data_IF_157440660618
#
_entry.id   IF_157440660618
#
_cell.length_a   1.000
_cell.length_b   1.000
_cell.length_c   1.000
_cell.angle_alpha   90.00
_cell.angle_beta   90.00
_cell.angle_gamma   90.00
#
_symmetry.space_group_name_H-M   'P 1'
#
loop_
_entity.id
_entity.type
_entity.pdbx_description
1 polymer ?
#
# COMPACT_ATOMS: atom_id res chain seq x y z
N UNK A 1 -37.78 -31.34 20.84
CA UNK A 1 -37.12 -32.31 20.27
C UNK A 1 -35.32 -32.26 20.32
N UNK A 2 -34.57 -32.36 21.05
CA UNK A 2 -33.00 -32.48 20.75
C UNK A 2 -32.78 -32.76 19.60
N UNK A 3 -32.28 -31.84 18.54
CA UNK A 3 -30.75 -32.00 17.60
C UNK A 3 -30.07 -31.93 18.31
N UNK A 4 -29.31 -33.23 18.27
CA UNK A 4 -27.78 -33.32 18.52
C UNK A 4 -27.26 -32.54 17.75
N UNK A 5 -26.66 -31.48 17.28
CA UNK A 5 -25.31 -31.03 16.36
C UNK A 5 -24.39 -31.97 16.97
N UNK A 6 -24.22 -32.84 15.99
CA UNK A 6 -23.39 -34.10 16.10
C UNK A 6 -21.88 -33.27 15.49
N UNK A 7 -21.25 -32.68 16.73
CA UNK A 7 -20.42 -32.19 16.39
C UNK A 7 -19.18 -33.24 16.21
N UNK A 8 -18.02 -33.47 15.57
CA UNK A 8 -17.50 -34.30 15.05
C UNK A 8 -15.70 -34.21 16.05
N UNK A 9 -15.48 -34.87 16.96
CA UNK A 9 -14.04 -35.13 17.56
C UNK A 9 -13.36 -35.60 16.45
N UNK A 10 -12.63 -34.58 16.17
CA UNK A 10 -11.44 -34.97 14.73
C UNK A 10 -10.37 -34.21 14.83
N UNK A 11 -9.04 -34.75 15.22
CA UNK A 11 -7.83 -33.65 15.61
C UNK A 11 -7.40 -33.72 13.60
N UNK A 12 -8.06 -33.93 13.02
CA UNK A 12 -7.69 -33.74 11.87
C UNK A 12 -8.56 -34.21 10.73
N UNK A 13 -9.10 -32.91 9.77
CA UNK A 13 -10.53 -33.47 8.75
C UNK A 13 -9.59 -32.94 7.60
N UNK A 14 -10.31 -33.43 6.29
CA UNK A 14 -10.60 -33.39 5.26
C UNK A 14 -11.93 -32.97 4.61
N UNK A 15 -11.66 -31.65 4.20
CA UNK A 15 -12.87 -31.19 3.48
C UNK A 15 -12.55 -31.05 1.87
N UNK A 16 -13.43 -32.10 1.13
CA UNK A 16 -13.61 -32.69 0.00
C UNK A 16 -14.92 -31.49 -0.46
N UNK A 17 -15.66 -31.11 -0.07
CA UNK A 17 -16.89 -30.15 -0.93
C UNK A 17 -17.30 -29.06 0.30
N UNK A 18 -17.88 -28.30 -0.73
CA UNK A 18 -18.57 -27.00 -0.08
C UNK A 18 -19.34 -27.59 0.77
N UNK A 19 -19.66 -26.32 1.67
CA UNK A 19 -20.96 -26.73 2.63
C UNK A 19 -20.22 -25.38 4.05
N UNK A 20 -21.23 -25.88 4.59
CA UNK A 20 -21.17 -25.61 6.12
C UNK A 20 -21.03 -26.63 7.17
N UNK A 21 -19.71 -26.04 8.01
CA UNK A 21 -19.28 -27.16 8.97
C UNK A 21 -19.56 -26.44 10.32
N UNK A 22 -19.18 -27.68 11.26
CA UNK A 22 -19.03 -27.22 13.19
C UNK A 22 -18.69 -28.18 13.80
N UNK A 23 -17.13 -27.66 13.66
CA UNK A 23 -16.66 -28.83 14.76
C UNK A 23 -16.14 -28.89 16.33
N UNK A 24 -15.77 -29.38 17.36
CA UNK A 24 -15.05 -28.97 18.57
C UNK A 24 -13.47 -28.56 17.84
N UNK A 25 -13.28 -27.74 18.78
CA UNK A 25 -11.32 -27.49 18.98
C UNK A 25 -10.74 -27.73 20.23
N UNK A 26 -10.85 -29.09 21.05
CA UNK A 26 -10.51 -29.13 22.19
C UNK A 26 -8.79 -28.58 22.56
N UNK A 27 -8.42 -28.69 21.51
CA UNK A 27 -6.55 -28.19 21.43
C UNK A 27 -6.60 -27.44 20.38
N UNK A 28 -5.91 -28.36 19.47
CA UNK A 28 -5.97 -27.93 18.19
C UNK A 28 -6.83 -29.29 17.25
N UNK A 29 -7.43 -28.75 15.73
CA UNK A 29 -7.60 -29.11 14.58
C UNK A 29 -7.04 -28.85 13.19
N UNK A 30 -6.61 -29.96 12.67
CA UNK A 30 -6.35 -29.50 11.17
C UNK A 30 -7.19 -29.85 10.26
N UNK A 31 -7.61 -28.68 9.40
CA UNK A 31 -8.21 -28.81 8.41
C UNK A 31 -7.65 -28.40 6.86
N UNK A 32 -7.97 -29.78 6.10
CA UNK A 32 -6.94 -29.93 4.84
C UNK A 32 -8.41 -29.97 3.87
N UNK A 33 -7.82 -29.00 2.65
CA UNK A 33 -9.27 -28.28 1.48
C UNK A 33 -8.46 -29.24 0.71
N UNK A 34 -9.19 -30.11 -0.29
CA UNK A 34 -9.39 -30.51 -1.55
C UNK A 34 -9.36 -29.23 -2.83
N UNK A 35 -8.45 -29.19 -3.05
CA UNK A 35 -8.30 -28.20 -3.83
C UNK A 35 -8.96 -28.75 -5.58
N UNK A 36 -9.77 -28.12 -5.95
CA UNK A 36 -11.14 -28.43 -7.28
C UNK A 36 -10.44 -27.50 -8.62
N UNK A 37 -10.37 -27.99 -9.53
CA UNK A 37 -10.00 -28.19 -10.66
C UNK A 37 -10.48 -26.96 -10.99
N UNK A 38 -10.54 -25.41 -11.98
CA UNK A 38 -11.10 -24.56 -11.78
C UNK A 38 -12.20 -23.87 -11.59
N UNK A 39 -11.52 -24.16 -10.05
CA UNK A 39 -12.90 -23.30 -8.87
C UNK A 39 -11.23 -22.53 -8.04
N UNK A 40 -11.48 -21.33 -7.39
CA UNK A 40 -11.36 -21.00 -6.31
C UNK A 40 -11.90 -21.19 -5.04
N UNK A 41 -11.11 -21.87 -3.88
CA UNK A 41 -11.71 -22.32 -2.43
C UNK A 41 -11.74 -20.91 -1.71
N UNK A 42 -12.83 -20.77 -0.91
CA UNK A 42 -12.69 -19.40 0.03
C UNK A 42 -13.41 -20.21 1.40
N UNK A 43 -12.60 -20.10 2.59
CA UNK A 43 -13.26 -20.55 3.87
C UNK A 43 -13.64 -19.10 4.63
N UNK A 44 -14.76 -19.23 4.98
CA UNK A 44 -15.37 -17.90 6.13
C UNK A 44 -15.34 -18.81 7.34
N UNK A 45 -14.64 -18.21 8.29
CA UNK A 45 -14.82 -18.23 10.31
C UNK A 45 -15.86 -16.75 10.50
N UNK A 46 -16.55 -17.25 10.80
CA UNK A 46 -17.84 -15.64 11.06
C UNK A 46 -17.44 -15.67 12.53
N UNK A 47 -16.65 -16.33 13.45
CA UNK A 47 -16.95 -16.07 14.71
C UNK A 47 -15.43 -16.50 14.98
N UNK A 48 -14.19 -15.60 14.58
CA UNK A 48 -12.84 -16.73 14.96
C UNK A 48 -12.06 -16.18 15.94
N UNK A 49 -13.00 -15.51 17.37
CA UNK A 49 -12.27 -14.45 18.11
C UNK A 49 -11.35 -15.52 18.56
N UNK A 50 -11.73 -16.65 19.62
CA UNK A 50 -11.14 -17.34 20.03
C UNK A 50 -10.50 -18.57 19.40
N UNK A 51 -10.19 -18.64 18.03
CA UNK A 51 -9.66 -19.05 17.41
C UNK A 51 -8.03 -18.86 17.11
N UNK A 52 -6.61 -19.75 16.91
CA UNK A 52 -5.49 -19.13 16.75
C UNK A 52 -4.74 -19.62 15.56
N UNK A 53 -3.85 -19.37 14.79
CA UNK A 53 -2.81 -20.62 13.89
C UNK A 53 -1.81 -19.83 14.16
N UNK A 54 -1.15 -20.33 14.65
CA UNK A 54 0.86 -20.03 14.55
C UNK A 54 0.93 -18.70 15.62
N UNK A 55 0.24 -18.60 16.70
CA UNK A 55 0.18 -17.99 17.43
C UNK A 55 -0.43 -16.35 17.29
N UNK A 56 -1.11 -16.50 15.86
CA UNK A 56 -1.79 -15.76 15.65
C UNK A 56 -3.29 -15.60 15.53
N UNK A 57 -4.33 -14.53 15.57
CA UNK A 57 -5.49 -14.75 15.65
C UNK A 57 -6.38 -15.36 14.24
N UNK A 58 -7.01 -16.14 14.15
CA UNK A 58 -7.73 -16.68 13.30
C UNK A 58 -7.71 -15.65 12.58
N UNK A 59 -7.78 -15.89 11.29
CA UNK A 59 -8.42 -14.64 10.24
C UNK A 59 -9.77 -15.02 9.88
N UNK A 60 -10.70 -14.27 9.58
CA UNK A 60 -12.35 -14.46 9.35
C UNK A 60 -12.56 -15.01 7.49
N UNK A 61 -11.42 -14.60 7.00
CA UNK A 61 -11.43 -14.84 5.08
C UNK A 61 -10.01 -15.44 4.48
N UNK A 62 -10.13 -16.95 4.20
CA UNK A 62 -9.20 -17.67 3.51
C UNK A 62 -9.68 -17.20 2.39
N UNK A 63 -8.55 -17.43 1.40
CA UNK A 63 -8.71 -17.74 -0.10
C UNK A 63 -7.89 -18.55 -0.56
N UNK A 64 -7.98 -19.77 -0.98
CA UNK A 64 -7.47 -21.23 -1.87
C UNK A 64 -6.47 -21.51 -0.57
N UNK A 65 -6.89 -21.75 0.44
CA UNK A 65 -6.10 -22.56 1.91
C UNK A 65 -6.14 -24.11 1.52
N UNK A 66 -4.80 -24.11 1.94
CA UNK A 66 -4.52 -25.95 1.67
C UNK A 66 -4.70 -26.72 2.44
N UNK A 67 -4.19 -25.83 3.67
CA UNK A 67 -4.46 -26.81 5.16
C UNK A 67 -4.15 -25.48 6.37
N UNK A 68 -5.26 -25.40 7.80
CA UNK A 68 -5.31 -24.68 8.24
C UNK A 68 -4.97 -25.85 9.55
N UNK A 69 -3.95 -24.61 10.78
CA UNK A 69 -3.95 -25.89 11.67
C UNK A 69 -4.43 -24.60 12.83
N UNK A 70 -5.73 -25.17 13.59
CA UNK A 70 -6.37 -24.28 14.66
C UNK A 70 -6.10 -24.74 15.75
N UNK A 71 -5.92 -23.58 16.32
CA UNK A 71 -5.74 -24.00 17.80
C UNK A 71 -6.85 -23.67 19.04
N UNK A 72 -7.08 -23.54 20.24
CA UNK A 72 -8.50 -23.11 20.62
C UNK A 72 -8.42 -23.95 22.00
N UNK A 73 -8.86 -23.45 23.03
CA UNK A 73 -9.33 -24.40 24.57
C UNK A 73 -10.76 -24.61 24.40
N UNK A 74 -10.91 -25.91 24.16
CA UNK A 74 -12.29 -26.49 24.54
C UNK A 74 -13.46 -25.37 23.49
N UNK A 75 -13.49 -25.10 22.74
CA UNK A 75 -14.15 -24.10 21.76
C UNK A 75 -14.94 -24.65 20.53
N UNK A 76 -15.95 -24.24 20.05
CA UNK A 76 -16.82 -25.00 19.14
C UNK A 76 -16.44 -23.55 17.56
N UNK A 77 -15.65 -24.66 16.56
CA UNK A 77 -15.13 -23.60 15.53
C UNK A 77 -16.62 -23.72 14.03
N UNK A 78 -17.37 -22.43 13.71
CA UNK A 78 -18.17 -22.97 12.96
C UNK A 78 -17.71 -22.21 12.00
N UNK A 79 -17.85 -22.76 10.45
CA UNK A 79 -17.06 -22.52 8.45
C UNK A 79 -17.60 -22.68 7.75
N UNK A 80 -17.97 -21.85 6.67
CA UNK A 80 -18.48 -22.07 5.49
C UNK A 80 -17.18 -22.51 4.65
N UNK A 81 -17.25 -22.94 3.95
CA UNK A 81 -16.15 -23.58 2.41
C UNK A 81 -17.35 -23.21 0.98
N UNK A 82 -16.43 -22.41 0.28
CA UNK A 82 -17.23 -21.94 -1.04
C UNK A 82 -16.40 -22.03 -2.29
N UNK A 83 -16.99 -22.97 -2.83
CA UNK A 83 -16.47 -23.10 -4.53
C UNK A 83 -16.60 -21.67 -5.42
N UNK A 84 -15.83 -20.99 -5.91
CA UNK A 84 -16.08 -20.13 -6.54
C UNK A 84 -15.31 -20.20 -8.06
N UNK A 85 -16.04 -20.48 -9.44
CA UNK A 85 -15.84 -20.92 -10.84
C UNK A 85 -14.77 -19.38 -11.32
N UNK A 86 -13.59 -19.59 -11.69
CA UNK A 86 -12.12 -18.71 -12.00
C UNK A 86 -13.16 -18.41 -13.21
N UNK A 87 -12.94 -17.02 -13.04
CA UNK A 87 -13.37 -15.81 -14.15
C UNK A 87 -14.54 -15.70 -14.22
N UNK A 88 -15.62 -16.34 -13.37
CA UNK A 88 -17.41 -16.01 -13.63
C UNK A 88 -17.31 -14.53 -12.60
N UNK A 89 -17.00 -14.24 -11.61
CA UNK A 89 -17.20 -12.97 -10.89
C UNK A 89 -16.37 -12.51 -11.55
N UNK A 90 -17.17 -10.58 -11.82
CA UNK A 90 -16.07 -9.42 -12.46
C UNK A 90 -15.86 -8.90 -10.53
N UNK A 91 -16.50 -8.67 -9.81
CA UNK A 91 -16.44 -8.45 -8.31
C UNK A 91 -16.64 -9.39 -7.43
N UNK A 92 -16.25 -9.40 -6.26
CA UNK A 92 -16.18 -10.50 -5.50
C UNK A 92 -16.16 -9.63 -3.77
N UNK A 93 -17.30 -9.73 -3.05
CA UNK A 93 -16.70 -8.89 -1.94
C UNK A 93 -17.61 -9.70 -0.68
N UNK A 94 -16.96 -9.74 0.60
CA UNK A 94 -17.91 -10.61 1.55
C UNK A 94 -18.17 -9.49 2.85
N UNK A 95 -19.43 -9.76 3.14
CA UNK A 95 -20.10 -8.76 4.20
C UNK A 95 -20.57 -10.08 5.10
N UNK A 96 -19.38 -9.80 6.52
CA UNK A 96 -19.73 -10.67 7.62
C UNK A 96 -20.47 -9.61 8.80
N UNK A 97 -21.78 -10.32 8.88
CA UNK A 97 -22.35 -9.52 10.53
C UNK A 97 -21.65 -10.18 11.38
N UNK A 98 -21.37 -9.18 12.08
CA UNK A 98 -20.64 -9.15 13.74
C UNK A 98 -21.82 -9.52 14.69
N UNK A 99 -23.23 -8.76 14.33
CA UNK A 99 -24.56 -9.05 15.43
C UNK A 99 -25.70 -9.93 14.22
N UNK A 100 -26.71 -10.18 15.48
CA UNK A 100 -27.69 -10.64 15.15
C UNK A 100 -28.88 -9.49 14.09
N UNK A 101 -28.41 -8.12 14.10
CA UNK A 101 -28.88 -7.37 13.57
C UNK A 101 -28.47 -5.81 12.48
N UNK A 102 -27.64 -7.12 11.86
CA UNK A 102 -26.61 -6.10 10.36
C UNK A 102 -27.56 -5.91 9.57
N UNK A 103 -27.98 -5.03 9.26
CA UNK A 103 -28.76 -4.38 7.80
C UNK A 103 -27.28 -3.87 6.62
N UNK A 104 -27.38 -4.68 5.72
CA UNK A 104 -26.16 -4.23 4.73
C UNK A 104 -26.84 -3.98 3.39
N UNK A 105 -26.79 -2.87 3.22
CA UNK A 105 -27.13 -1.68 1.88
C UNK A 105 -26.24 -1.29 0.79
N UNK A 106 -26.56 -2.14 -0.57
CA UNK A 106 -25.45 -1.83 -1.55
C UNK A 106 -25.98 -0.77 -2.72
N UNK A 107 -25.47 0.24 -2.15
CA UNK A 107 -25.29 1.14 -3.91
C UNK A 107 -24.76 1.29 -4.97
N UNK A 108 -25.09 0.51 -6.12
CA UNK A 108 -24.45 0.39 -7.34
C UNK A 108 -24.81 1.62 -8.11
N UNK A 109 -23.44 2.20 -9.18
CA UNK A 109 -23.41 2.46 -10.25
C UNK A 109 -23.87 1.30 -11.15
N UNK A 110 -24.88 1.30 -11.90
CA UNK A 110 -24.79 0.52 -13.09
C UNK A 110 -23.60 0.00 -14.30
N UNK A 111 -23.97 1.95 -14.25
CA UNK A 111 -23.15 2.29 -15.97
C UNK A 111 -21.72 1.42 -15.77
N UNK A 112 -20.82 1.49 -14.82
CA UNK A 112 -19.71 0.77 -14.30
C UNK A 112 -19.73 -0.70 -14.35
N UNK A 113 -20.61 -1.18 -14.34
CA UNK A 113 -20.94 -2.33 -13.90
C UNK A 113 -21.99 -3.14 -15.12
N UNK A 114 -22.28 -2.64 -16.14
CA UNK A 114 -22.92 -3.23 -17.21
C UNK A 114 -22.89 -4.32 -17.58
N UNK A 115 -23.46 -5.52 -17.28
CA UNK A 115 -23.46 -7.04 -17.82
C UNK A 115 -21.57 -7.55 -17.02
N UNK A 116 -21.58 -7.30 -16.16
CA UNK A 116 -20.54 -7.69 -15.15
C UNK A 116 -21.78 -8.58 -13.70
N UNK A 117 -20.92 -9.53 -13.70
CA UNK A 117 -21.08 -10.45 -12.16
C UNK A 117 -20.74 -9.80 -11.41
N UNK A 118 -21.48 -9.48 -10.45
CA UNK A 118 -21.34 -9.01 -9.06
C UNK A 118 -21.73 -9.67 -7.98
N UNK A 119 -20.93 -10.28 -7.38
CA UNK A 119 -21.05 -11.78 -6.71
C UNK A 119 -20.18 -10.93 -5.01
N UNK A 120 -21.35 -11.18 -4.21
CA UNK A 120 -21.40 -11.04 -2.99
C UNK A 120 -21.56 -12.37 -1.85
N UNK A 121 -20.70 -12.43 -0.88
CA UNK A 121 -20.97 -13.37 0.34
C UNK A 121 -21.17 -13.27 1.42
N UNK A 122 -22.29 -13.07 1.83
CA UNK A 122 -22.64 -12.73 3.48
C UNK A 122 -22.53 -13.87 4.37
N UNK A 123 -22.00 -13.40 5.59
CA UNK A 123 -22.20 -14.56 6.22
C UNK A 123 -22.19 -13.89 7.57
N UNK A 124 -23.36 -14.50 8.21
CA UNK A 124 -24.07 -14.05 9.74
C UNK A 124 -23.68 -15.61 10.90
N UNK A 125 -22.94 -15.35 11.58
CA UNK A 125 -22.83 -16.32 13.00
C UNK A 125 -23.89 -16.48 13.76
N UNK A 126 -25.00 -15.62 14.44
CA UNK A 126 -26.20 -15.08 14.95
C UNK A 126 -26.60 -16.00 14.89
N UNK A 127 -27.26 -15.52 13.30
CA UNK A 127 -28.50 -15.97 12.37
C UNK A 127 -28.78 -16.84 11.59
N UNK A 128 -29.72 -17.82 11.28
CA UNK A 128 -29.73 -18.69 10.59
C UNK A 128 -30.49 -18.61 9.33
N UNK A 129 -31.47 -17.32 9.35
CA UNK A 129 -31.63 -16.99 8.27
C UNK A 129 -31.19 -15.10 8.21
N UNK A 130 -31.13 -14.62 6.86
CA UNK A 130 -31.51 -13.13 6.49
C UNK A 130 -32.39 -12.90 5.42
N UNK A 131 -32.85 -11.24 5.34
CA UNK A 131 -34.07 -10.91 4.56
C UNK A 131 -33.25 -10.31 3.27
N UNK A 132 -33.64 -10.57 1.96
CA UNK A 132 -32.79 -9.93 1.08
C UNK A 132 -33.94 -8.74 0.59
N UNK A 133 -33.26 -7.64 0.45
CA UNK A 133 -34.22 -6.46 0.35
C UNK A 133 -33.88 -5.90 -1.73
N UNK A 134 -34.74 -4.89 -2.30
CA UNK A 134 -34.33 -3.31 -3.00
C UNK A 134 -34.89 -2.40 -2.60
N UNK A 135 -35.02 -1.41 -3.36
CA UNK A 135 -35.59 -0.40 -3.73
C UNK A 135 -36.79 -0.82 -4.38
N UNK A 136 -37.98 -0.60 -4.06
CA UNK A 136 -39.11 -0.88 -4.43
C UNK A 136 -39.50 -1.03 -5.84
N UNK A 137 -39.73 -1.87 -6.67
CA UNK A 137 -39.94 -1.62 -8.26
C UNK A 137 -38.80 -1.73 -9.21
N UNK A 138 -37.63 -1.20 -8.77
CA UNK A 138 -37.13 -0.50 -9.58
C UNK A 138 -35.47 -1.29 -9.74
N UNK A 139 -35.24 -2.54 -9.15
CA UNK A 139 -34.34 -3.48 -9.30
C UNK A 139 -34.44 -3.71 -10.50
N UNK A 140 -33.37 -3.01 -11.81
CA UNK A 140 -33.17 -3.33 -13.33
C UNK A 140 -32.00 -4.08 -13.29
N UNK A 141 -32.30 -5.53 -12.85
CA UNK A 141 -31.36 -6.65 -12.81
C UNK A 141 -31.95 -7.82 -12.81
N UNK A 142 -30.64 -8.46 -12.62
CA UNK A 142 -31.35 -10.36 -12.21
C UNK A 142 -30.33 -10.54 -11.10
N UNK A 143 -30.93 -10.57 -10.27
CA UNK A 143 -30.40 -11.73 -9.15
C UNK A 143 -30.55 -13.21 -8.36
N UNK A 144 -29.27 -13.81 -8.70
CA UNK A 144 -29.08 -15.04 -8.61
C UNK A 144 -28.80 -15.45 -7.19
N UNK A 145 -29.04 -16.80 -6.64
CA UNK A 145 -28.87 -17.01 -5.29
C UNK A 145 -28.58 -18.43 -5.30
N UNK A 146 -27.08 -18.74 -4.63
CA UNK A 146 -26.67 -19.75 -4.31
C UNK A 146 -27.38 -20.38 -3.15
N UNK A 147 -27.13 -21.71 -2.93
CA UNK A 147 -27.71 -22.51 -1.31
C UNK A 147 -26.97 -24.02 -1.11
N UNK A 148 -26.10 -24.32 -2.67
CA UNK A 148 -25.25 -25.00 -2.86
C UNK A 148 -23.56 -24.64 -2.31
N UNK A 149 -23.30 -23.68 -1.62
CA UNK A 149 -21.74 -23.14 -1.97
C UNK A 149 -20.91 -23.13 -2.86
N UNK A 150 -21.69 -23.16 -4.09
CA UNK A 150 -21.11 -23.19 -5.98
C UNK A 150 -21.24 -22.32 -6.03
N UNK A 151 -20.18 -21.20 -6.54
CA UNK A 151 -21.24 -20.14 -7.22
C UNK A 151 -20.21 -20.15 -8.64
N UNK A 152 -20.97 -20.72 -9.32
CA UNK A 152 -20.72 -21.18 -10.91
C UNK A 152 -21.52 -20.93 -12.33
N UNK A 153 -22.66 -19.97 -12.01
CA UNK A 153 -23.41 -19.71 -13.28
C UNK A 153 -24.49 -20.37 -13.63
N UNK A 154 -24.55 -21.61 -12.97
CA UNK A 154 -25.60 -22.87 -13.04
C UNK A 154 -26.25 -23.79 -12.25
N UNK A 155 -25.90 -22.99 -11.05
CA UNK A 155 -26.72 -24.05 -10.15
C UNK A 155 -27.26 -22.05 -8.95
N UNK A 156 -27.90 -22.00 -8.98
CA UNK A 156 -28.68 -21.13 -8.75
C UNK A 156 -30.16 -21.18 -9.52
N UNK A 157 -30.82 -20.16 -7.91
CA UNK A 157 -32.07 -19.66 -8.05
C UNK A 157 -32.38 -18.12 -8.57
N UNK A 158 -32.95 -18.06 -9.91
CA UNK A 158 -33.20 -16.40 -10.04
C UNK A 158 -34.64 -16.18 -9.06
N UNK A 159 -34.12 -14.69 -8.59
CA UNK A 159 -35.29 -14.41 -7.61
C UNK A 159 -35.78 -13.19 -8.52
N UNK A 160 -37.31 -13.36 -8.36
CA UNK A 160 -37.67 -12.54 -8.79
C UNK A 160 -38.23 -11.53 -8.28
N UNK A 161 -38.82 -10.30 -8.30
CA UNK A 161 -38.34 -8.91 -8.12
C UNK A 161 -40.26 -8.96 -7.17
N UNK A 162 -39.53 -8.27 -5.66
CA UNK A 162 -40.31 -8.04 -4.79
C UNK A 162 -40.58 -9.29 -3.11
N UNK A 163 -39.78 -10.18 -3.98
CA UNK A 163 -39.87 -11.86 -3.17
C UNK A 163 -38.91 -11.62 -1.85
N UNK A 164 -39.40 -12.02 -0.72
CA UNK A 164 -38.74 -11.43 0.90
C UNK A 164 -38.14 -13.04 0.79
N UNK A 165 -36.69 -12.58 0.67
CA UNK A 165 -36.17 -14.42 0.78
C UNK A 165 -35.82 -14.58 2.37
N UNK A 166 -36.38 -16.06 2.49
CA UNK A 166 -36.29 -16.14 4.10
C UNK A 166 -34.64 -17.37 3.81
N UNK A 167 -33.53 -16.93 4.14
CA UNK A 167 -32.27 -17.79 3.82
C UNK A 167 -32.18 -19.11 5.23
N UNK A 168 -31.85 -20.20 4.70
CA UNK A 168 -31.51 -21.27 5.31
C UNK A 168 -30.43 -21.07 5.13
N UNK A 169 -29.82 -21.76 6.31
CA UNK A 169 -27.83 -21.15 6.42
C UNK A 169 -27.15 -20.05 6.65
N UNK A 170 -25.66 -19.57 7.58
CA UNK A 170 -25.63 -18.91 8.07
C UNK A 170 -24.76 -18.20 6.90
N UNK A 171 -24.76 -18.48 5.74
CA UNK A 171 -23.98 -18.09 4.64
C UNK A 171 -24.88 -18.01 3.68
N UNK A 172 -24.93 -17.08 3.12
CA UNK A 172 -25.63 -16.56 1.37
C UNK A 172 -24.62 -15.68 0.65
N UNK A 173 -24.63 -16.66 -0.65
CA UNK A 173 -24.36 -16.02 -1.66
C UNK A 173 -24.92 -15.51 -3.01
N UNK A 174 -24.99 -14.39 -3.28
CA UNK A 174 -25.74 -13.50 -4.59
C UNK A 174 -24.64 -13.45 -5.64
N UNK A 175 -25.53 -13.55 -7.17
CA UNK A 175 -24.63 -12.59 -7.79
C UNK A 175 -25.67 -11.61 -8.72
N UNK A 176 -25.22 -10.18 -8.73
CA UNK A 176 -25.96 -9.85 -9.05
C UNK A 176 -25.28 -9.34 -10.96
N UNK A 177 -26.80 -9.43 -11.71
CA UNK A 177 -26.04 -8.61 -12.75
C UNK A 177 -27.46 -7.74 -13.77
N UNK A 178 -26.94 -6.70 -14.23
CA UNK A 178 -27.80 -5.46 -14.40
C UNK A 178 -27.13 -4.97 -16.12
N UNK A 179 -28.09 -4.97 -16.90
CA UNK A 179 -28.34 -4.62 -18.16
C UNK A 179 -28.88 -2.74 -17.96
N UNK A 180 -29.08 -2.09 -17.28
CA UNK A 180 -29.19 -0.99 -16.92
C UNK A 180 -28.46 -0.11 -16.63
N UNK A 181 -28.68 1.26 -16.99
CA UNK A 181 -28.02 2.73 -16.92
C UNK A 181 -28.60 3.59 -15.49
N UNK A 182 -29.14 2.66 -14.93
CA UNK A 182 -29.73 3.86 -13.83
C UNK A 182 -29.13 3.36 -11.98
N UNK A 183 -29.30 3.81 -11.46
CA UNK A 183 -28.83 3.42 -9.87
C UNK A 183 -29.41 2.58 -9.82
N UNK A 184 -28.51 1.26 -9.13
CA UNK A 184 -29.60 0.20 -8.78
C UNK A 184 -28.63 0.12 -6.92
N UNK A 185 -29.98 -0.36 -6.10
CA UNK A 185 -29.65 -0.61 -4.73
C UNK A 185 -30.13 -2.08 -4.51
N UNK A 186 -29.45 -2.51 -3.25
CA UNK A 186 -30.13 -3.97 -2.97
C UNK A 186 -29.49 -4.10 -1.20
N UNK A 187 -29.56 -4.45 -0.44
CA UNK A 187 -29.49 -5.46 0.96
C UNK A 187 -29.40 -6.49 1.71
N UNK A 188 -29.07 -6.51 2.45
CA UNK A 188 -30.02 -7.85 3.64
C UNK A 188 -30.55 -7.24 4.70
N UNK A 189 -31.55 -7.52 5.39
CA UNK A 189 -32.26 -7.26 7.05
C UNK A 189 -32.50 -6.15 6.89
N UNK A 190 -33.12 -5.55 5.81
CA UNK A 190 -33.92 -3.78 5.74
C UNK A 190 -34.60 -2.97 6.86
N UNK A 191 -35.05 -4.10 7.79
CA UNK A 191 -35.79 -3.72 9.10
C UNK A 191 -35.06 -3.71 10.72
N UNK A 192 -33.86 -4.31 10.26
CA UNK A 192 -32.66 -4.46 11.45
C UNK A 192 -31.79 -3.17 11.81
N UNK A 193 -31.15 -2.67 12.77
CA UNK A 193 -30.69 -1.68 13.08
C UNK A 193 -29.28 -1.48 12.63
N UNK A 194 -29.41 -0.35 12.01
CA UNK A 194 -28.12 -0.41 11.30
C UNK A 194 -26.62 -0.13 12.03
N UNK A 195 -25.78 -1.17 12.13
CA UNK A 195 -24.51 -1.54 12.15
C UNK A 195 -23.61 -1.31 11.83
N UNK A 196 -22.21 -1.55 11.63
CA UNK A 196 -20.84 -1.96 11.16
C UNK A 196 -20.77 -2.89 10.77
N UNK A 197 -20.83 -3.55 9.57
CA UNK A 197 -20.38 -5.01 9.19
C UNK A 197 -19.40 -4.79 9.04
N UNK A 198 -18.42 -6.06 8.98
CA UNK A 198 -16.79 -6.32 8.70
C UNK A 198 -17.07 -6.64 7.36
N UNK A 199 -16.33 -6.02 6.45
CA UNK A 199 -16.46 -5.91 4.57
C UNK A 199 -15.16 -6.66 4.53
N UNK A 200 -15.20 -7.75 3.77
CA UNK A 200 -14.09 -7.74 3.20
C UNK A 200 -14.01 -7.94 1.32
N UNK A 201 -12.65 -7.86 0.70
CA UNK A 201 -12.18 -8.04 -0.67
C UNK A 201 -11.14 -9.00 -1.02
N UNK A 202 -11.33 -9.52 -1.95
CA UNK A 202 -10.52 -10.34 -2.64
C UNK A 202 -9.16 -9.55 -3.47
N UNK A 203 -7.66 -9.01 -3.08
CA UNK A 203 -7.11 -8.08 -4.61
C UNK A 203 -7.38 -8.90 -6.26
N UNK A 204 -7.91 -9.98 -6.55
CA UNK A 204 -7.48 -10.35 -7.70
C UNK A 204 -8.94 -10.27 -8.08
N UNK A 205 -9.73 -9.46 -7.73
CA UNK A 205 -11.01 -9.25 -8.54
C UNK A 205 -11.29 -7.80 -8.02
N UNK A 206 -12.44 -6.86 -8.38
CA UNK A 206 -12.46 -5.87 -8.15
C UNK A 206 -13.67 -5.58 -7.08
N UNK A 207 -13.63 -4.51 -6.42
CA UNK A 207 -14.48 -4.60 -5.13
C UNK A 207 -15.69 -3.56 -5.00
N UNK A 208 -16.49 -3.69 -4.85
CA UNK A 208 -17.57 -2.35 -4.47
C UNK A 208 -17.09 -1.55 -3.58
N UNK A 209 -17.00 -2.40 -2.13
CA UNK A 209 -16.89 -1.91 -1.16
C UNK A 209 -15.74 -1.72 -0.97
N UNK A 210 -15.67 -0.76 -0.20
CA UNK A 210 -14.51 -0.39 0.99
C UNK A 210 -14.39 -1.38 2.12
N UNK A 211 -13.93 -2.32 2.40
CA UNK A 211 -13.54 -3.15 3.24
C UNK A 211 -11.88 -3.80 3.23
N UNK A 212 -11.53 -4.72 4.00
CA UNK A 212 -10.58 -5.41 5.12
C UNK A 212 -9.95 -6.08 3.79
N UNK A 213 -8.63 -5.48 3.10
CA UNK A 213 -8.42 -6.74 2.20
C UNK A 213 -7.94 -7.98 2.24
N UNK A 214 -8.12 -9.03 2.01
CA UNK A 214 -8.43 -10.88 2.41
C UNK A 214 -7.13 -10.74 1.38
N UNK A 215 -5.57 -11.52 2.26
CA UNK A 215 -4.82 -11.12 1.06
C UNK A 215 -4.42 -13.05 1.12
N UNK A 216 -4.44 -13.70 0.20
CA UNK A 216 -3.72 -15.22 0.34
C UNK A 216 -2.04 -15.07 0.86
N UNK A 217 -1.98 -16.54 1.00
CA UNK A 217 -1.11 -16.87 1.59
C UNK A 217 0.35 -15.98 0.53
N UNK A 218 1.51 -15.63 0.97
CA UNK A 218 2.33 -14.74 -0.02
C UNK A 218 3.64 -16.31 -0.46
N UNK A 219 2.86 -16.56 -1.85
CA UNK A 219 4.27 -17.68 -1.99
C UNK A 219 5.08 -17.03 -3.08
N UNK A 220 4.37 -16.53 -4.03
CA UNK A 220 5.65 -15.91 -5.56
C UNK A 220 6.10 -14.42 -5.18
N UNK A 221 6.21 -13.97 -3.62
CA UNK A 221 7.11 -12.94 -4.05
C UNK A 221 8.79 -13.08 -3.52
N UNK A 222 9.51 -12.14 -4.41
CA UNK A 222 10.99 -12.08 -4.31
C UNK A 222 11.07 -10.48 -3.83
N UNK A 223 12.19 -10.39 -3.34
CA UNK A 223 12.82 -9.62 -3.51
C UNK A 223 13.56 -9.13 -4.57
N UNK A 224 14.34 -8.33 -4.92
CA UNK A 224 14.91 -7.88 -6.20
C UNK A 224 14.51 -7.31 -7.65
N UNK A 225 15.30 -7.33 -8.36
CA UNK A 225 14.22 -6.81 -9.57
C UNK A 225 12.83 -7.38 -10.13
N UNK A 226 11.73 -7.36 -10.87
CA UNK A 226 10.37 -7.40 -11.68
C UNK A 226 10.84 -6.69 -12.61
N UNK A 227 10.66 -7.45 -13.52
CA UNK A 227 10.25 -6.92 -15.58
C UNK A 227 9.24 -7.76 -15.74
N UNK A 228 7.94 -6.92 -15.60
CA UNK A 228 6.76 -7.23 -15.60
C UNK A 228 5.86 -6.39 -17.00
N UNK A 229 5.44 -7.51 -17.98
CA UNK A 229 4.79 -7.14 -19.26
C UNK A 229 3.27 -7.00 -18.99
N UNK A 230 2.65 -5.91 -18.80
CA UNK A 230 1.71 -5.75 -17.81
C UNK A 230 0.61 -5.94 -19.34
N UNK A 231 -0.48 -6.90 -19.16
CA UNK A 231 -1.57 -7.01 -20.11
C UNK A 231 -2.90 -6.60 -19.12
N UNK A 232 -3.40 -5.26 -18.92
CA UNK A 232 -4.09 -4.97 -18.67
C UNK A 232 -3.95 -4.56 -16.81
N UNK A 233 -3.59 -5.47 -16.11
CA UNK A 233 -3.64 -5.28 -14.77
C UNK A 233 -2.65 -6.45 -14.21
N UNK A 234 -1.46 -6.29 -13.29
CA UNK A 234 -0.79 -7.13 -12.55
C UNK A 234 -0.88 -6.79 -11.41
N UNK A 235 -1.23 -7.80 -10.21
CA UNK A 235 -0.94 -8.06 -8.83
C UNK A 235 -0.23 -8.40 -8.37
N UNK A 236 1.26 -7.86 -7.28
CA UNK A 236 1.32 -9.03 -6.60
C UNK A 236 1.12 -8.82 -5.06
N UNK A 237 1.35 -9.63 -4.03
CA UNK A 237 1.06 -9.55 -2.95
C UNK A 237 2.54 -9.32 -2.50
N UNK A 238 2.64 -8.52 -1.27
CA UNK A 238 3.66 -7.96 -1.03
C UNK A 238 3.54 -7.87 0.44
N UNK A 239 4.96 -8.50 1.30
CA UNK A 239 5.06 -8.90 2.53
C UNK A 239 5.46 -7.64 3.60
N UNK A 240 5.20 -7.59 4.67
CA UNK A 240 5.26 -6.65 5.57
C UNK A 240 6.62 -6.12 5.79
N UNK A 241 6.98 -5.06 5.72
CA UNK A 241 9.02 -4.39 6.28
C UNK A 241 9.13 -4.41 4.50
N UNK A 242 8.84 -4.47 3.41
CA UNK A 242 9.20 -4.39 2.18
C UNK A 242 8.90 -2.62 1.95
N UNK A 243 10.21 -2.41 0.75
CA UNK A 243 10.39 -1.11 0.21
C UNK A 243 10.54 -1.59 -1.05
N UNK A 244 9.52 -0.54 -2.05
CA UNK A 244 9.42 -0.78 -3.26
C UNK A 244 10.15 -0.18 -4.23
N UNK A 245 10.94 0.17 -4.84
CA UNK A 245 11.70 1.15 -5.97
C UNK A 245 11.17 1.25 -7.50
N UNK A 246 10.68 1.87 -7.72
CA UNK A 246 9.90 2.15 -9.25
C UNK A 246 11.26 2.68 -10.10
N UNK A 247 11.87 2.06 -11.09
CA UNK A 247 12.91 1.42 -12.33
C UNK A 247 12.53 2.50 -13.26
N UNK A 248 11.31 2.02 -14.10
CA UNK A 248 11.01 3.09 -15.61
C UNK A 248 9.74 3.64 -15.35
N UNK A 249 9.11 4.33 -16.16
CA UNK A 249 8.57 5.36 -16.35
C UNK A 249 7.83 5.05 -17.40
N UNK A 250 6.34 4.56 -17.30
CA UNK A 250 5.67 4.85 -18.88
C UNK A 250 4.35 5.14 -17.88
N UNK A 251 3.03 5.19 -19.07
CA UNK A 251 1.82 5.36 -18.58
C UNK A 251 1.07 4.32 -17.90
N UNK A 252 1.29 4.86 -16.57
CA UNK A 252 0.54 3.47 -15.31
C UNK A 252 -0.26 4.45 -14.79
N UNK A 253 -1.03 3.07 -13.78
CA UNK A 253 -1.74 3.69 -12.40
C UNK A 253 -1.31 2.16 -11.47
N UNK A 254 -0.91 2.75 -10.26
CA UNK A 254 -0.54 1.89 -9.30
C UNK A 254 -1.33 2.09 -7.86
N UNK A 255 -2.13 1.00 -7.33
CA UNK A 255 -2.60 1.42 -6.78
C UNK A 255 -2.26 0.08 -5.28
N UNK A 256 -1.32 0.97 -4.61
CA UNK A 256 -0.63 -0.37 -3.18
C UNK A 256 -1.90 -0.03 -1.62
N UNK A 257 -2.36 -0.61 -1.09
CA UNK A 257 -3.11 -0.97 -0.43
C UNK A 257 -2.50 -2.14 0.81
N UNK A 258 -2.96 -1.89 2.54
CA UNK A 258 -2.48 -2.68 3.40
C UNK A 258 -3.85 -2.43 4.40
N UNK A 259 -4.76 -3.39 4.43
CA UNK A 259 -5.83 -3.66 5.31
C UNK A 259 -6.89 -3.01 4.64
N UNK A 260 -7.09 -1.74 5.43
CA UNK A 260 -8.09 -0.90 5.17
C UNK A 260 -7.49 1.03 4.46
N UNK A 261 -6.30 0.58 4.27
CA UNK A 261 -6.03 1.61 3.44
C UNK A 261 -5.70 1.52 2.16
N UNK A 262 -5.80 2.43 1.17
CA UNK A 262 -5.33 2.57 -0.09
C UNK A 262 -4.64 4.22 -0.22
N UNK A 263 -3.71 3.74 -1.29
CA UNK A 263 -2.88 5.10 -2.50
C UNK A 263 -3.14 4.47 -3.80
N UNK A 264 -3.68 5.22 -4.49
CA UNK A 264 -3.52 5.53 -6.07
C UNK A 264 -2.89 6.71 -6.31
N UNK A 265 -2.00 6.20 -7.33
CA UNK A 265 -1.19 7.48 -8.03
C UNK A 265 -1.54 6.81 -9.28
N UNK A 266 -1.88 7.90 -10.19
CA UNK A 266 -2.02 7.76 -11.51
C UNK A 266 -0.87 8.61 -12.36
N UNK A 267 0.44 8.11 -13.37
CA UNK A 267 1.46 8.62 -13.59
C UNK A 267 0.48 8.98 -15.57
N UNK A 268 0.84 10.20 -15.47
CA UNK A 268 0.86 10.62 -16.89
C UNK A 268 1.49 11.99 -17.09
N UNK A 269 2.41 11.86 -18.06
CA UNK A 269 3.45 12.46 -19.03
C UNK A 269 4.17 13.54 -17.89
N UNK A 270 4.06 13.47 -16.69
CA UNK A 270 5.43 13.58 -15.54
C UNK A 270 6.15 13.03 -15.13
N UNK A 271 7.61 13.07 -15.30
CA UNK A 271 8.27 12.16 -14.93
C UNK A 271 8.21 12.27 -12.90
N UNK A 272 6.98 11.88 -12.30
CA UNK A 272 7.65 11.61 -11.28
C UNK A 272 7.90 9.98 -10.85
N UNK A 273 8.44 9.96 -9.97
CA UNK A 273 9.03 8.48 -9.25
C UNK A 273 8.17 7.88 -8.10
N UNK A 274 7.94 6.98 -7.77
CA UNK A 274 7.03 6.52 -6.25
C UNK A 274 7.35 5.80 -6.13
N UNK A 275 7.63 5.56 -4.96
CA UNK A 275 8.27 4.98 -3.39
C UNK A 275 7.07 4.33 -2.74
N UNK A 276 7.09 3.07 -2.21
CA UNK A 276 6.35 2.57 -1.21
C UNK A 276 6.63 2.15 -0.27
N UNK A 277 6.72 1.88 1.12
CA UNK A 277 7.02 1.56 2.47
C UNK A 277 6.23 0.88 2.59
N UNK A 278 6.08 -0.69 2.82
CA UNK A 278 5.22 -1.70 3.35
C UNK A 278 5.05 -2.03 4.78
N UNK A 279 4.71 -1.27 5.85
CA UNK A 279 4.62 -1.44 7.07
C UNK A 279 4.40 -3.00 7.81
N UNK A 280 2.77 -3.32 6.59
CA UNK A 280 2.07 -4.72 7.19
C UNK A 280 2.51 -5.29 5.73
N UNK A 281 1.69 -6.70 5.71
CA UNK A 281 1.79 -7.50 4.70
C UNK A 281 0.26 -6.82 3.62
N UNK A 282 0.64 -6.44 2.63
CA UNK A 282 0.04 -6.03 1.54
C UNK A 282 0.01 -6.31 0.01
N UNK A 283 -0.58 -5.39 -1.04
CA UNK A 283 -0.38 -5.56 -2.23
C UNK A 283 -0.20 -4.39 -2.94
N UNK A 284 0.23 -4.43 -4.17
CA UNK A 284 0.05 -3.57 -5.13
C UNK A 284 -0.66 -4.17 -6.68
N UNK A 285 -1.46 -2.94 -6.91
CA UNK A 285 -1.86 -3.20 -8.38
C UNK A 285 -1.57 -2.29 -9.10
N UNK A 286 -1.17 -3.06 -10.18
CA UNK A 286 -0.37 -1.65 -11.42
C UNK A 286 -1.48 -2.32 -12.73
N UNK A 287 -2.27 -1.16 -13.37
CA UNK A 287 -2.71 -1.13 -14.75
C UNK A 287 -2.06 -0.69 -15.59
N UNK A 288 -1.83 -0.75 -16.74
CA UNK A 288 -1.21 -0.59 -18.04
C UNK A 288 -0.84 -1.05 -18.88
N UNK A 289 -0.37 -0.85 -19.77
CA UNK A 289 -0.15 -1.38 -21.53
C UNK A 289 1.45 -1.63 -21.58
N UNK A 290 2.42 -1.21 -20.95
CA UNK A 290 3.46 -1.30 -20.91
C UNK A 290 4.37 -2.43 -20.26
N UNK A 291 5.83 -2.55 -20.55
CA UNK A 291 6.97 -3.14 -19.77
C UNK A 291 6.72 -2.25 -18.30
N UNK A 292 6.76 -2.63 -17.22
CA UNK A 292 6.75 -1.65 -15.89
C UNK A 292 7.98 -2.84 -15.04
N UNK A 293 8.76 -2.08 -14.62
CA UNK A 293 10.04 -2.15 -14.08
C UNK A 293 10.24 -1.69 -12.69
N UNK A 294 10.25 -2.48 -11.76
CA UNK A 294 10.20 -1.99 -10.09
C UNK A 294 11.23 -3.51 -9.23
N UNK A 295 12.06 -2.98 -8.19
CA UNK A 295 12.11 -3.73 -7.30
C UNK A 295 11.62 -3.53 -5.82
N UNK A 296 11.88 -4.43 -5.34
CA UNK A 296 11.58 -4.67 -3.79
C UNK A 296 12.49 -5.05 -2.90
N UNK A 297 12.81 -4.58 -1.87
CA UNK A 297 14.32 -4.46 -0.55
C UNK A 297 13.07 -4.96 0.67
N UNK A 298 13.89 -6.17 1.72
CA UNK A 298 13.27 -5.92 2.39
C UNK A 298 14.12 -4.66 3.81
N UNK A 299 13.26 -4.56 3.92
CA UNK A 299 13.82 -3.29 5.08
C UNK A 299 14.39 -4.58 6.14
N UNK A 300 15.42 -4.28 6.83
CA UNK A 300 16.57 -5.01 7.87
C UNK A 300 16.19 -4.75 9.13
N UNK A 301 15.48 -5.75 9.72
CA UNK A 301 15.24 -5.21 11.46
C UNK A 301 16.22 -4.47 12.20
N UNK A 302 17.35 -4.97 11.32
CA UNK A 302 18.61 -4.33 12.15
C UNK A 302 18.64 -3.16 12.57
N UNK A 303 18.19 -2.30 11.18
CA UNK A 303 18.21 -0.91 10.92
C UNK A 303 17.82 -0.08 11.32
N UNK A 304 18.25 0.43 12.55
CA UNK A 304 17.55 1.75 13.33
C UNK A 304 18.39 3.39 12.41
N UNK A 305 17.72 3.97 12.01
CA UNK A 305 18.51 5.12 10.65
C UNK A 305 17.76 6.44 11.20
N UNK A 306 18.40 7.45 11.56
CA UNK A 306 17.23 9.06 11.25
C UNK A 306 17.42 9.38 10.27
N UNK A 307 17.87 9.15 8.96
CA UNK A 307 17.52 9.22 7.82
C UNK A 307 17.86 7.97 6.58
N UNK A 308 16.55 7.91 5.80
CA UNK A 308 16.57 7.10 4.79
C UNK A 308 16.75 7.75 3.59
N UNK A 309 17.59 7.24 2.64
CA UNK A 309 17.92 7.89 1.53
C UNK A 309 17.75 6.80 0.05
N UNK A 310 17.22 7.01 -0.62
CA UNK A 310 17.30 6.66 -1.79
C UNK A 310 17.60 6.93 -3.00
N UNK A 311 18.75 6.26 -3.75
CA UNK A 311 19.73 6.60 -4.65
C UNK A 311 19.67 5.93 -6.24
N UNK A 312 19.19 6.54 -7.14
CA UNK A 312 18.12 5.97 -8.45
C UNK A 312 18.80 6.28 -9.25
N UNK A 313 19.15 5.48 -10.33
CA UNK A 313 20.21 5.50 -11.85
C UNK A 313 21.20 6.03 -11.88
N UNK A 314 21.61 6.41 -13.18
CA UNK A 314 23.17 6.72 -13.40
C UNK A 314 23.34 7.57 -12.67
N UNK A 315 24.50 7.59 -11.41
CA UNK A 315 24.47 8.97 -10.56
C UNK A 315 26.44 8.81 -10.01
N UNK A 316 27.08 9.67 -9.56
CA UNK A 316 27.65 9.53 -8.38
C UNK A 316 26.95 10.64 -6.97
N UNK A 317 27.10 9.93 -6.18
CA UNK A 317 26.55 10.61 -5.08
C UNK A 317 27.31 10.14 -3.87
N UNK A 318 27.61 11.48 -2.57
CA UNK A 318 28.34 10.88 -1.61
C UNK A 318 27.58 11.42 -0.70
N UNK A 319 27.30 10.25 0.59
CA UNK A 319 26.69 10.48 1.78
C UNK A 319 27.31 11.07 2.70
N UNK A 320 27.08 12.21 3.43
CA UNK A 320 27.94 12.89 4.43
C UNK A 320 27.33 13.14 5.65
N UNK A 321 28.01 12.57 6.55
CA UNK A 321 27.35 12.09 8.23
C UNK A 321 27.93 12.70 9.39
N UNK A 322 27.48 13.54 10.20
CA UNK A 322 28.44 14.48 11.15
C UNK A 322 27.69 12.65 12.53
N UNK A 323 29.01 13.67 13.67
CA UNK A 323 28.31 12.62 14.74
C UNK A 323 27.45 12.05 15.49
N UNK A 324 26.94 11.31 15.64
CA UNK A 324 25.74 11.21 15.71
C UNK A 324 24.68 10.81 14.92
N UNK A 325 24.77 10.60 13.53
CA UNK A 325 23.47 10.96 12.66
C UNK A 325 23.96 9.23 11.88
N UNK A 326 22.79 8.54 11.77
CA UNK A 326 22.48 7.12 10.94
C UNK A 326 21.90 7.00 9.55
N UNK A 327 22.26 7.06 8.57
CA UNK A 327 21.45 6.69 7.66
C UNK A 327 21.45 4.78 6.79
N UNK A 328 20.24 5.12 6.16
CA UNK A 328 20.18 3.90 5.41
C UNK A 328 19.68 4.09 4.20
N UNK A 329 20.88 3.52 3.52
CA UNK A 329 20.83 3.96 1.85
C UNK A 329 20.30 2.79 0.97
N UNK A 330 19.71 3.58 0.88
CA UNK A 330 19.17 2.70 -0.80
C UNK A 330 19.86 2.96 -2.07
N UNK A 331 20.21 2.31 -2.89
CA UNK A 331 21.12 3.05 -3.92
C UNK A 331 20.63 1.72 -5.09
N UNK A 332 20.27 1.93 -6.11
CA UNK A 332 19.48 1.19 -7.16
C UNK A 332 19.45 1.62 -8.43
N UNK A 333 19.64 0.65 -9.03
CA UNK A 333 19.75 0.70 -10.96
C UNK A 333 18.95 -0.43 -11.63
N UNK A 334 18.46 -0.57 -12.60
CA UNK A 334 17.95 -0.93 -13.70
C UNK A 334 18.66 -2.66 -14.26
N UNK A 335 20.33 -2.13 -14.67
CA UNK A 335 20.76 -2.77 -15.91
C UNK A 335 22.31 -2.39 -15.45
N UNK A 336 23.10 -1.89 -13.97
CA UNK A 336 24.01 -1.12 -13.68
C UNK A 336 25.09 -1.83 -12.69
N UNK A 337 25.70 -1.34 -12.53
CA UNK A 337 26.95 -1.53 -11.29
C UNK A 337 26.56 -0.54 -10.22
N UNK A 338 26.49 -0.39 -9.05
CA UNK A 338 26.88 -0.19 -7.91
C UNK A 338 28.19 0.05 -7.11
N UNK A 339 28.52 1.16 -7.04
CA UNK A 339 30.14 0.93 -6.22
C UNK A 339 30.12 1.98 -5.07
N UNK A 340 30.38 1.20 -4.22
CA UNK A 340 30.52 1.70 -2.94
C UNK A 340 31.69 2.06 -1.92
N UNK A 341 32.19 3.25 -2.32
CA UNK A 341 33.39 3.57 -1.75
C UNK A 341 33.74 4.39 -0.53
N UNK A 342 33.85 3.70 0.85
CA UNK A 342 34.33 3.69 2.33
C UNK A 342 33.65 2.67 3.02
N UNK A 343 34.14 2.29 3.95
CA UNK A 343 34.09 0.73 4.90
C UNK A 343 34.18 0.79 6.15
N UNK A 344 34.41 1.89 6.93
CA UNK A 344 35.19 1.50 8.32
C UNK A 344 33.20 1.61 9.25
N UNK A 345 32.38 2.09 8.70
CA UNK A 345 31.47 2.66 9.56
C UNK A 345 30.16 2.39 8.82
N UNK A 346 30.23 1.23 8.09
CA UNK A 346 29.23 1.06 7.07
C UNK A 346 28.88 -0.63 7.43
N UNK A 347 27.82 -1.46 7.38
CA UNK A 347 27.23 -2.54 7.01
C UNK A 347 26.35 -2.74 5.95
N UNK A 348 26.74 -3.91 5.37
CA UNK A 348 25.96 -3.56 3.92
C UNK A 348 25.46 -5.09 3.94
N UNK A 349 24.18 -4.80 3.21
CA UNK A 349 22.98 -5.87 3.48
C UNK A 349 22.63 -6.33 1.66
N UNK A 350 22.12 -7.73 1.62
CA UNK A 350 21.86 -8.36 0.22
C UNK A 350 20.13 -7.89 0.63
N UNK A 351 19.24 -7.90 -0.91
CA UNK A 351 18.18 -7.64 -1.33
C UNK A 351 17.01 -7.77 -0.36
N UNK A 352 17.50 -9.01 0.35
CA UNK A 352 16.18 -10.01 1.65
C UNK A 352 16.95 -9.62 2.74
N UNK A 353 17.66 -8.47 2.77
CA UNK A 353 17.75 -7.61 4.11
C UNK A 353 19.59 -8.43 4.98
N UNK A 354 19.83 -9.36 4.61
CA UNK A 354 20.60 -10.42 5.19
C UNK A 354 22.06 -9.56 5.16
N UNK A 355 22.76 -9.25 6.29
CA UNK A 355 24.16 -8.67 6.36
C UNK A 355 25.17 -8.85 5.81
N UNK A 356 25.70 -8.80 5.12
CA UNK A 356 26.53 -8.75 4.38
C UNK A 356 28.25 -8.73 5.12
N UNK A 357 28.67 -10.09 5.22
CA UNK A 357 29.91 -10.07 5.81
C UNK A 357 31.27 -9.18 5.63
N UNK A 358 31.32 -9.06 4.26
CA UNK A 358 32.48 -7.97 3.75
C UNK A 358 31.90 -7.20 3.07
N UNK A 359 32.10 -5.86 2.66
CA UNK A 359 31.94 -4.85 1.22
C UNK A 359 32.43 -5.56 -0.03
N UNK A 360 31.61 -5.77 -0.64
CA UNK A 360 31.64 -6.24 -2.32
C UNK A 360 32.19 -5.21 -3.21
N UNK A 361 32.65 -4.08 -2.74
CA UNK A 361 33.01 -2.88 -3.45
C UNK A 361 32.10 -2.38 -4.56
N UNK A 362 31.64 -3.36 -5.69
CA UNK A 362 30.53 -3.59 -6.26
C UNK A 362 29.48 -4.37 -6.11
N UNK A 363 28.13 -4.20 -6.29
CA UNK A 363 26.72 -4.49 -6.32
C UNK A 363 26.52 -4.40 -7.50
N UNK A 364 25.34 -5.69 -7.83
CA UNK A 364 24.61 -5.40 -9.19
C UNK A 364 23.27 -5.31 -9.14
N UNK A 365 22.83 -4.17 -9.49
CA UNK A 365 21.13 -3.71 -9.38
C UNK A 365 21.32 -2.81 -8.38
N UNK A 366 21.46 -3.08 -7.33
CA UNK A 366 21.21 -3.03 -5.91
C UNK A 366 22.21 -2.68 -4.95
N UNK A 367 22.62 -1.65 -4.06
CA UNK A 367 23.44 -1.28 -2.80
C UNK A 367 22.99 -0.95 -1.60
N UNK A 368 22.38 -1.63 -0.44
CA UNK A 368 21.52 -1.54 0.53
C UNK A 368 22.93 -1.31 2.13
N UNK A 369 23.21 0.13 2.50
CA UNK A 369 24.11 0.53 3.00
C UNK A 369 23.73 0.64 4.47
N UNK A 370 23.47 0.75 5.60
CA UNK A 370 23.55 1.11 6.99
C UNK A 370 24.43 1.72 7.03
N UNK A 371 25.16 3.32 7.27
CA UNK A 371 26.58 3.88 8.09
C UNK A 371 25.61 4.76 9.58
N UNK A 372 26.17 4.08 9.80
CA UNK A 372 26.96 4.77 11.35
C UNK A 372 27.80 5.82 11.61
N UNK A 373 27.27 6.85 12.24
CA UNK A 373 28.30 7.71 12.55
C UNK A 373 28.14 8.25 13.77
N UNK A 374 27.79 7.51 14.80
CA UNK A 374 27.29 7.45 16.02
C UNK A 374 29.04 8.11 17.14
N UNK A 375 29.87 7.39 16.28
CA UNK A 375 31.65 7.65 17.08
C UNK A 375 32.52 8.93 16.48
N UNK A 376 31.94 8.66 14.67
CA UNK A 376 32.96 9.81 14.43
C UNK A 376 31.91 10.64 12.56
N UNK A 377 32.47 11.56 12.40
CA UNK A 377 31.68 11.99 11.13
C UNK A 377 32.71 11.05 10.06
N UNK A 378 31.56 10.24 9.28
CA UNK A 378 32.02 9.71 7.56
C UNK A 378 31.66 10.22 6.60
N UNK A 379 31.55 9.79 5.60
CA UNK A 379 31.24 10.05 4.05
C UNK A 379 31.10 8.70 3.53
N UNK A 380 30.20 8.32 2.72
CA UNK A 380 30.53 7.26 2.12
C UNK A 380 30.01 7.85 0.91
N UNK A 381 30.58 7.20 -0.72
CA UNK A 381 30.59 7.42 -1.88
C UNK A 381 29.59 6.33 -2.60
N UNK A 382 28.98 6.90 -3.34
CA UNK A 382 27.78 5.43 -4.29
C UNK A 382 28.16 5.84 -6.17
N UNK A 383 28.78 5.05 -6.62
CA UNK A 383 28.83 5.47 -8.12
C UNK A 383 28.03 4.54 -8.49
N UNK A 384 26.40 5.26 -8.77
CA UNK A 384 25.63 4.18 -9.42
C UNK A 384 25.97 4.30 -10.97
N UNK A 385 26.08 3.02 -11.51
CA UNK A 385 25.96 2.63 -13.31
C UNK A 385 24.75 2.48 -13.73
N UNK A 386 24.24 1.86 -15.07
CA UNK A 386 23.27 1.54 -15.84
C UNK A 386 22.77 2.32 -16.95
N UNK A 387 21.51 2.00 -17.26
CA UNK A 387 21.10 2.84 -18.36
C UNK A 387 19.75 3.83 -17.89
N UNK A 388 19.13 3.62 -16.42
CA UNK A 388 18.23 3.96 -15.95
C UNK A 388 17.95 5.76 -16.54
N UNK A 389 16.94 5.99 -16.67
CA UNK A 389 16.68 7.54 -18.03
C UNK A 389 16.71 8.89 -16.83
N UNK A 390 16.18 8.88 -16.28
CA UNK A 390 16.41 9.50 -15.02
C UNK A 390 17.05 9.58 -13.27
N UNK A 391 18.22 9.81 -13.44
CA UNK A 391 18.91 9.53 -11.76
C UNK A 391 18.36 10.68 -11.26
N UNK A 392 18.26 9.96 -10.00
CA UNK A 392 17.86 10.97 -8.67
C UNK A 392 18.33 10.64 -7.09
N UNK A 393 18.17 11.48 -6.39
CA UNK A 393 18.15 11.26 -4.94
C UNK A 393 17.19 11.66 -3.99
N UNK A 394 16.45 10.54 -3.59
CA UNK A 394 15.63 11.11 -2.28
C UNK A 394 15.80 10.90 -1.24
N UNK A 395 16.35 12.18 -0.26
CA UNK A 395 16.34 12.54 0.70
C UNK A 395 15.66 13.40 1.97
N UNK A 396 14.94 13.28 3.28
CA UNK A 396 13.73 13.87 3.68
C UNK A 396 13.80 15.50 3.26
N UNK A 397 12.93 15.54 1.75
CA UNK A 397 12.48 16.49 1.05
C UNK A 397 11.44 17.32 1.09
N UNK A 398 11.71 18.20 1.96
CA UNK A 398 10.69 19.67 1.81
C UNK A 398 11.11 20.37 0.68
N UNK A 399 10.57 20.65 -0.36
CA UNK A 399 10.60 21.93 -1.07
C UNK A 399 10.81 21.68 -2.84
N UNK A 400 11.31 20.87 -3.13
CA UNK A 400 11.19 20.75 -5.06
C UNK A 400 11.64 19.20 -5.36
N UNK A 401 10.92 18.39 -5.26
CA UNK A 401 11.06 17.24 -5.84
C UNK A 401 9.97 16.67 -6.32
N UNK A 402 9.96 16.07 -7.94
CA UNK A 402 8.83 15.23 -8.59
C UNK A 402 8.47 13.68 -8.36
N UNK A 403 9.11 13.38 -6.89
CA UNK A 403 8.88 12.10 -6.24
C UNK A 403 8.37 12.00 -4.53
N UNK A 404 7.13 11.00 -5.10
CA UNK A 404 6.40 10.70 -3.49
C UNK A 404 7.06 9.38 -3.03
N UNK A 405 7.06 9.61 -1.79
CA UNK A 405 7.22 7.82 -0.73
C UNK A 405 6.05 8.11 -0.07
N UNK A 406 5.12 6.87 0.11
CA UNK A 406 4.47 6.80 0.63
C UNK A 406 4.16 5.45 1.67
N UNK A 407 4.58 5.82 3.25
CA UNK A 407 4.05 4.55 4.14
C UNK A 407 2.54 4.13 4.04
N UNK A 408 2.43 2.68 3.90
CA UNK A 408 1.59 2.13 3.78
C UNK A 408 1.24 1.10 4.96
N UNK A 409 0.14 1.28 6.17
CA UNK A 409 0.13 0.59 7.32
C UNK A 409 -1.42 0.03 6.81
N UNK A 410 -1.99 -0.94 8.32
CA UNK A 410 -3.75 -0.73 8.08
C UNK A 410 -4.05 0.14 8.60
N UNK A 411 -3.36 1.10 9.73
CA UNK A 411 -4.47 2.12 9.83
C UNK A 411 -4.24 3.74 9.47
N UNK A 412 -2.82 3.84 8.70
CA UNK A 412 -2.77 4.84 7.67
C UNK A 412 -1.89 4.91 6.96
N UNK A 413 -2.12 5.72 5.93
CA UNK A 413 -1.61 6.11 4.55
C UNK A 413 -0.31 7.49 4.51
N UNK A 414 0.63 7.65 4.80
CA UNK A 414 1.05 8.83 5.32
C UNK A 414 2.47 8.93 3.83
N UNK A 415 2.56 10.47 3.76
CA UNK A 415 4.08 10.72 2.77
C UNK A 415 5.16 10.66 3.97
N UNK A 416 5.93 9.55 3.70
CA UNK A 416 6.90 9.68 4.69
C UNK A 416 8.40 11.03 3.98
N UNK A 417 7.72 11.15 2.89
CA UNK A 417 8.58 12.92 2.40
C UNK A 417 7.65 13.66 2.94
N UNK A 418 8.06 14.96 4.17
CA UNK A 418 6.91 16.12 4.18
C UNK A 418 7.55 16.87 3.69
N UNK A 419 6.72 17.82 3.63
CA UNK A 419 7.30 18.99 2.39
C UNK A 419 6.24 20.07 3.22
N UNK A 420 7.06 20.50 4.43
CA UNK A 420 6.68 21.89 5.20
C UNK A 420 7.03 23.11 4.02
N UNK A 421 6.15 23.57 3.36
CA UNK A 421 6.35 25.09 3.00
C UNK A 421 6.91 26.36 3.95
N UNK A 422 8.05 26.46 4.06
CA UNK A 422 8.78 27.66 4.69
C UNK A 422 8.51 28.34 3.50
N UNK A 423 6.80 29.35 3.73
CA UNK A 423 6.07 30.14 3.30
C UNK A 423 7.19 31.16 4.05
N UNK A 424 8.31 31.50 4.10
CA UNK A 424 8.69 32.67 4.29
C UNK A 424 10.31 32.82 4.64
N UNK A 425 10.92 32.63 3.40
CA UNK A 425 12.73 33.22 4.13
C UNK A 425 13.27 34.02 2.57
N UNK A 426 12.62 34.35 1.81
CA UNK A 426 12.97 34.79 0.38
C UNK A 426 13.23 36.51 0.90
N UNK A 427 11.76 37.01 1.86
CA UNK A 427 11.74 38.47 2.23
C UNK A 427 12.80 38.99 3.47
N UNK A 428 13.55 37.54 4.41
CA UNK A 428 14.36 38.55 5.02
C UNK A 428 15.86 38.73 3.95
N UNK A 429 16.11 37.28 3.41
CA UNK A 429 17.64 37.79 2.22
C UNK A 429 17.53 38.92 1.33
N UNK A 430 16.01 39.50 0.72
CA UNK A 430 16.29 40.37 0.17
C UNK A 430 16.25 42.03 1.39
N UNK A 431 15.68 41.75 2.68
CA UNK A 431 15.86 42.83 3.29
C UNK A 431 17.02 43.05 3.94
N UNK A 432 18.03 41.71 3.91
CA UNK A 432 19.40 42.06 4.41
C UNK A 432 20.32 42.61 3.66
N UNK A 433 19.96 42.58 1.63
CA UNK A 433 20.54 42.63 0.61
C UNK A 433 20.39 44.07 0.65
N UNK A 434 19.35 44.69 0.90
CA UNK A 434 18.66 46.08 0.60
C UNK A 434 19.35 47.16 1.93
N UNK A 435 19.21 46.50 3.36
CA UNK A 435 20.17 47.16 4.06
C UNK A 435 21.64 47.06 4.13
N UNK A 436 22.24 46.06 2.96
CA UNK A 436 23.77 46.48 2.78
C UNK A 436 23.83 47.14 2.20
N UNK A 437 23.14 47.05 1.04
CA UNK A 437 23.10 48.13 -0.26
C UNK A 437 23.03 49.85 0.05
N UNK A 438 21.73 49.42 1.23
CA UNK A 438 21.74 51.00 1.84
C UNK A 438 23.16 51.54 2.68
N UNK A 439 23.52 50.48 3.28
CA UNK A 439 24.79 50.90 4.30
C UNK A 439 26.36 51.34 3.39
N UNK A 440 26.11 50.66 2.23
CA UNK A 440 27.33 51.30 1.43
C UNK A 440 26.92 52.08 0.48
N UNK A 441 25.73 52.74 0.30
CA UNK A 441 26.27 53.64 -0.44
C UNK A 441 25.61 54.46 0.31
N UNK A 442 26.11 54.73 1.76
CA UNK A 442 26.09 56.01 2.82
C UNK A 442 27.48 55.97 2.85
N UNK A 443 28.06 55.13 3.11
CA UNK A 443 30.18 55.21 3.24
C UNK A 443 30.37 55.78 1.56
N UNK A 444 30.00 55.31 0.56
CA UNK A 444 30.46 56.04 -0.73
C UNK A 444 29.79 57.69 -0.69
N UNK A 445 29.17 58.43 -0.16
CA UNK A 445 28.77 59.32 -0.24
C UNK A 445 29.52 60.22 0.97
N UNK A 446 29.81 60.00 1.64
CA UNK A 446 31.00 59.89 3.37
C UNK A 446 32.63 59.76 2.47
N UNK A 447 32.75 58.91 1.94
CA UNK A 447 33.60 59.40 0.90
C UNK A 447 33.71 60.46 0.02
N UNK A 448 32.88 60.54 -0.75
CA UNK A 448 32.85 61.47 -1.61
C UNK A 448 33.22 62.64 -0.80
N UNK A 449 32.20 63.27 0.28
CA UNK A 449 32.32 64.15 1.17
C UNK A 449 33.42 64.87 1.54
N UNK A 450 34.11 63.87 2.06
CA UNK A 450 35.60 63.86 2.40
C UNK A 450 36.71 64.68 1.30
N UNK A 451 36.72 63.37 0.12
CA UNK A 451 37.36 63.98 -0.49
C UNK A 451 36.94 65.36 -1.65
N UNK A 452 35.71 65.33 -1.54
CA UNK A 452 35.70 66.99 -1.97
C UNK A 452 35.95 68.13 -1.22
N UNK A 453 35.85 67.74 0.35
CA UNK A 453 36.18 68.55 1.54
C UNK A 453 37.52 68.81 1.29
N UNK A 454 38.54 67.65 1.53
CA UNK A 454 39.86 67.73 1.03
C UNK A 454 40.44 68.29 -0.30
N UNK A 455 39.94 68.41 -1.29
CA UNK A 455 39.89 68.93 -2.64
C UNK A 455 39.98 70.47 -2.62
N UNK A 456 38.79 70.62 -1.92
CA UNK A 456 38.27 72.42 -1.57
C UNK A 456 39.02 72.78 -0.73
N UNK A 457 39.80 72.59 0.46
CA UNK A 457 40.85 72.40 1.26
C UNK A 457 42.00 72.91 0.43
N UNK A 458 42.80 72.09 0.36
CA UNK A 458 43.94 72.08 -1.13
C UNK A 458 43.89 73.02 -2.08
N UNK A 459 42.75 73.46 -2.75
CA UNK A 459 42.60 74.52 -3.59
C UNK A 459 42.42 75.93 -3.22
N UNK A 460 41.61 75.87 -1.77
CA UNK A 460 41.83 77.15 -0.81
C UNK A 460 43.39 77.73 -0.53
N UNK A 461 44.39 76.64 -0.76
CA UNK A 461 45.80 77.04 0.27
C UNK A 461 46.18 77.01 -0.92
N UNK A 462 45.62 76.85 -2.02
CA UNK A 462 47.01 77.18 -3.63
C UNK A 462 46.35 78.38 -3.89
N UNK A 463 45.15 78.67 -3.92
CA UNK A 463 44.85 80.38 -4.38
C UNK A 463 45.11 81.16 -3.44
N UNK A 464 45.34 81.12 -2.05
CA UNK A 464 45.71 82.37 -0.58
C UNK A 464 47.67 82.12 -1.22
N UNK A 465 48.28 81.28 -1.79
CA UNK A 465 49.64 81.72 -2.04
C UNK A 465 49.95 82.25 -3.88
N UNK A 466 48.95 82.86 -4.23
CA UNK A 466 48.69 84.18 -5.52
C UNK A 466 48.57 84.93 -5.74
N UNK A 467 48.34 85.95 -4.21
CA UNK A 467 47.73 86.81 -3.85
C UNK A 467 49.20 87.44 -2.93
N UNK A 468 50.25 87.36 -3.20
CA UNK A 468 51.21 87.94 -2.19
C UNK A 468 52.60 88.34 -3.12
N UNK A 469 52.79 89.40 -3.37
CA UNK A 469 53.82 89.89 -4.06
C UNK A 469 54.00 90.22 -5.28
N UNK A 470 53.73 90.74 -6.53
CA UNK A 470 54.15 91.38 -7.35
C UNK A 470 54.29 93.21 -7.31
#
# INVERSE_FOLDING_TARGET
>A
MFSFLLTSHAMSKVIGAPGSFSDQVESKLELTFTPVENYDSIVIFPTPEKFSINNQALKRVYYNPETLVIESENNVLDYSVILLKKGYCTTLDFILNKYENDTVSLSINAYDYKSKHLCFVFANAHETKSVVYGNNDQLNGKIYAYDNYILNGSSYHEWNKNTNLELTYTTLMIDFTTESNEYNYFGINKEKNATTSDRYHIPNFETMLKGTVILPEIKDFKYGMYDVKLNDSYVLYVPAKSYMIMLQYDTYTIQAFSGNQNHEEKHSDLERSVAWSFANNSYIRIKGQTNFKFMFVKHPEEMKCTEYITILGKMDYKVKGKKGEQFCVYAATYDGKIKVEDSKVATYFDENGNNLKENKYSYDNIAIVHIDNTKSSSSVKFEVGGSTVTPYVIRNTKTYNKYHIFAISETSTGSLNSEDRDENDHSLTYVVLIWVAIGVGILIVIAVAIFLVKKFVIDRRKNTNKTGTG
#
